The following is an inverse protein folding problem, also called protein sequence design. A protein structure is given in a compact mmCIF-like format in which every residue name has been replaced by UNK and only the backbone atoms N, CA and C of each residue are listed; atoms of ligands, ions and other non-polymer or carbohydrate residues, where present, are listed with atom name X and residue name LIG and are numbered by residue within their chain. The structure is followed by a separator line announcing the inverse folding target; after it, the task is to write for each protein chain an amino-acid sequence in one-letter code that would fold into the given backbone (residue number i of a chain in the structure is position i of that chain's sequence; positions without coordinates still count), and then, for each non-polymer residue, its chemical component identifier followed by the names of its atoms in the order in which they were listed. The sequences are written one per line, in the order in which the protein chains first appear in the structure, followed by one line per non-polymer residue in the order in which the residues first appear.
data_IF_176502943333
#
_entry.id   IF_176502943333
#
_cell.length_a   1.000
_cell.length_b   1.000
_cell.length_c   1.000
_cell.angle_alpha   90.00
_cell.angle_beta   90.00
_cell.angle_gamma   90.00
#
_symmetry.space_group_name_H-M   'P 1'
#
loop_
_entity.id
_entity.type
_entity.pdbx_description
1 polymer ?
#
# COMPACT_ATOMS: atom_id res chain seq x y z
N UNK A 1 21.31 -2.51 5.28
CA UNK A 1 19.91 -2.55 6.35
C UNK A 1 18.76 -2.17 5.68
N UNK A 2 17.46 -2.39 5.15
CA UNK A 2 16.46 -2.02 4.25
C UNK A 2 15.98 -0.74 5.02
N UNK A 3 15.74 0.41 4.91
CA UNK A 3 14.30 1.12 5.58
C UNK A 3 13.69 0.84 5.82
N UNK A 4 12.73 0.70 6.89
CA UNK A 4 11.06 0.67 7.18
C UNK A 4 10.51 1.47 5.91
N UNK A 5 9.64 1.10 6.03
CA UNK A 5 7.95 1.61 5.02
C UNK A 5 7.78 3.15 5.29
N UNK A 6 7.77 3.20 6.37
CA UNK A 6 7.55 4.90 7.25
C UNK A 6 8.64 5.74 6.56
N UNK A 7 10.04 5.22 6.74
CA UNK A 7 11.32 5.79 6.47
C UNK A 7 11.94 6.28 5.52
N UNK A 8 10.77 6.14 4.37
CA UNK A 8 11.73 6.10 2.89
C UNK A 8 11.57 6.95 2.25
N UNK A 9 10.20 8.01 2.75
CA UNK A 9 10.03 9.30 1.46
C UNK A 9 9.75 10.22 2.63
N UNK A 10 9.67 11.85 2.64
CA UNK A 10 9.27 12.48 2.90
C UNK A 10 7.88 12.85 4.10
N UNK A 11 7.04 12.49 3.30
CA UNK A 11 5.31 12.03 3.51
C UNK A 11 5.19 11.66 3.70
N UNK A 12 4.49 11.21 5.01
CA UNK A 12 3.88 10.15 6.19
C UNK A 12 2.38 9.91 5.37
N UNK A 13 2.39 8.55 5.32
CA UNK A 13 0.91 8.14 5.01
C UNK A 13 0.35 7.05 5.82
N UNK A 14 -0.93 7.01 5.56
CA UNK A 14 -1.72 5.59 6.51
C UNK A 14 -2.37 5.18 5.36
N UNK A 15 -2.68 3.72 5.51
CA UNK A 15 -3.61 2.44 5.20
C UNK A 15 -4.00 1.67 5.88
N UNK A 16 -3.99 0.64 5.05
CA UNK A 16 -4.24 -0.81 5.33
C UNK A 16 -3.56 -1.74 4.72
N UNK A 17 -2.68 -2.64 5.10
CA UNK A 17 -2.25 -3.74 4.58
C UNK A 17 -2.28 -5.03 4.70
N UNK A 18 -2.34 -6.07 3.43
CA UNK A 18 -1.81 -7.48 4.28
C UNK A 18 -0.20 -7.71 3.88
N UNK A 19 -0.01 -8.71 5.17
CA UNK A 19 1.61 -8.87 5.48
C UNK A 19 1.60 -10.24 4.84
N UNK A 20 0.52 -11.46 4.76
CA UNK A 20 0.86 -12.50 4.43
C UNK A 20 -0.33 -12.82 3.35
N UNK A 21 -0.17 -14.36 3.09
CA UNK A 21 -1.54 -14.58 2.09
C UNK A 21 -2.49 -15.12 2.67
N UNK A 22 -2.83 -14.60 3.97
CA UNK A 22 -3.94 -14.64 4.59
C UNK A 22 -4.86 -13.88 4.23
N UNK A 23 -4.62 -12.69 3.60
CA UNK A 23 -4.99 -11.53 2.95
C UNK A 23 -5.99 -10.68 4.07
N UNK A 24 -5.52 -10.74 5.24
CA UNK A 24 -6.23 -10.43 6.61
C UNK A 24 -5.63 -8.64 6.32
N UNK A 25 -6.41 -7.50 6.32
CA UNK A 25 -5.85 -6.40 6.24
C UNK A 25 -5.58 -5.48 7.77
N UNK A 26 -4.39 -5.36 8.20
CA UNK A 26 -4.69 -4.37 9.57
C UNK A 26 -4.20 -3.20 8.89
N UNK A 27 -4.11 -1.96 10.07
CA UNK A 27 -3.72 -0.55 10.12
C UNK A 27 -1.73 -0.48 9.88
N UNK A 28 -1.20 0.41 8.67
CA UNK A 28 -0.52 0.33 7.83
C UNK A 28 0.22 1.55 7.78
N UNK A 29 1.18 2.12 8.42
CA UNK A 29 1.76 3.19 8.28
C UNK A 29 3.08 3.09 7.18
N UNK A 30 3.37 4.16 6.40
CA UNK A 30 4.09 3.78 5.20
C UNK A 30 4.77 5.37 5.15
N UNK A 31 5.30 5.84 3.73
CA UNK A 31 5.77 7.01 3.25
C UNK A 31 5.51 7.04 1.80
N UNK A 32 5.56 8.16 2.03
CA UNK A 32 5.31 8.53 0.11
C UNK A 32 5.94 9.67 -0.44
N UNK A 33 6.50 9.66 -1.48
CA UNK A 33 7.57 10.62 -2.15
C UNK A 33 7.26 11.91 -2.08
N UNK A 34 7.78 13.20 -2.32
CA UNK A 34 8.22 14.24 -2.17
C UNK A 34 6.76 14.51 -3.64
N UNK A 35 6.44 15.35 -4.30
CA UNK A 35 5.18 15.59 -5.24
C UNK A 35 6.57 16.59 -6.04
N UNK A 36 6.45 15.71 -7.23
CA UNK A 36 7.79 16.48 -7.91
C UNK A 36 7.00 17.46 -9.39
N UNK A 37 7.14 17.93 -10.18
CA UNK A 37 7.24 18.83 -11.43
C UNK A 37 6.17 17.89 -12.00
N UNK A 38 5.70 16.89 -12.08
CA UNK A 38 4.74 16.27 -12.66
C UNK A 38 3.47 15.13 -12.19
N UNK A 39 4.30 15.14 -10.87
CA UNK A 39 3.23 14.38 -9.76
C UNK A 39 2.20 15.27 -9.53
N UNK A 40 0.92 14.68 -8.90
CA UNK A 40 -0.41 15.02 -8.17
C UNK A 40 -0.57 14.52 -7.35
N UNK A 41 -0.49 15.04 -6.29
CA UNK A 41 -1.37 14.41 -4.50
C UNK A 41 -2.42 15.26 -4.55
N UNK A 42 -3.54 14.17 -3.85
CA UNK A 42 -4.74 13.98 -3.83
C UNK A 42 -4.80 13.45 -2.68
N UNK A 43 -6.05 14.37 -1.92
CA UNK A 43 -6.55 13.47 -0.57
C UNK A 43 -7.83 12.14 -1.36
N UNK A 44 -7.48 10.58 -0.54
CA UNK A 44 -8.61 9.92 -1.11
C UNK A 44 -9.85 10.33 -0.16
N UNK A 45 -10.97 10.45 -0.97
CA UNK A 45 -12.20 10.38 -0.35
C UNK A 45 -12.96 9.15 -0.17
N UNK A 46 -12.77 8.22 -1.48
CA UNK A 46 -13.56 6.98 -1.30
C UNK A 46 -12.41 6.53 -2.13
N UNK A 47 -12.86 4.49 -1.72
CA UNK A 47 -11.65 4.02 -3.00
C UNK A 47 -12.89 2.89 -3.27
N UNK A 48 -12.85 2.22 -4.13
CA UNK A 48 -14.30 1.21 -4.42
C UNK A 48 -13.27 -0.11 -4.14
N UNK A 49 -13.91 -1.38 -4.09
CA UNK A 49 -13.37 -2.49 -3.70
C UNK A 49 -13.74 -3.18 -5.17
N UNK A 50 -12.36 -3.94 -5.51
CA UNK A 50 -12.50 -4.67 -6.66
C UNK A 50 -12.44 -6.02 -6.43
N UNK A 51 -12.81 -7.08 -7.53
CA UNK A 51 -12.41 -8.79 -7.29
C UNK A 51 -10.68 -8.95 -7.56
N UNK A 52 -10.25 -8.20 -8.24
CA UNK A 52 -8.47 -7.79 -8.40
C UNK A 52 -7.66 -7.51 -6.71
N UNK A 53 -8.54 -6.89 -6.31
CA UNK A 53 -8.31 -6.73 -4.65
C UNK A 53 -7.48 -8.00 -3.98
N UNK A 54 -8.78 -8.80 -3.83
CA UNK A 54 -8.91 -10.05 -3.43
C UNK A 54 -7.63 -11.05 -3.71
N UNK A 55 -7.72 -11.14 -5.40
CA UNK A 55 -6.60 -11.94 -5.87
C UNK A 55 -5.15 -11.28 -5.56
N UNK A 56 -4.70 -10.18 -4.93
CA UNK A 56 -3.49 -9.93 -4.77
C UNK A 56 -3.26 -9.94 -3.51
N UNK A 57 -4.44 -9.92 -2.10
CA UNK A 57 -4.21 -9.88 -1.07
C UNK A 57 -3.81 -11.58 -0.93
N UNK A 58 -4.15 -12.01 -1.23
CA UNK A 58 -4.19 -13.57 -1.08
C UNK A 58 -2.71 -14.38 -1.78
N UNK A 59 -2.56 -13.67 -2.66
CA UNK A 59 -1.27 -13.82 -3.42
C UNK A 59 -2.26 -15.06 -4.34
N UNK A 60 -3.33 -14.89 -4.85
CA UNK A 60 -3.76 -16.62 -5.66
C UNK A 60 -3.33 -16.55 -7.30
N UNK A 61 -2.49 -15.21 -7.46
CA UNK A 61 -1.68 -15.27 -9.04
C UNK A 61 0.11 -15.45 -8.67
N UNK A 62 0.33 -15.42 -7.35
CA UNK A 62 1.80 -15.80 -7.09
C UNK A 62 2.79 -14.70 -7.56
N UNK A 63 1.68 -13.33 -7.36
CA UNK A 63 3.13 -12.11 -7.82
C UNK A 63 2.80 -11.13 -6.66
N UNK A 64 2.58 -11.51 -5.30
CA UNK A 64 2.36 -10.46 -4.32
C UNK A 64 3.66 -10.02 -3.57
N UNK A 65 3.64 -9.00 -3.60
CA UNK A 65 4.76 -8.25 -2.63
C UNK A 65 4.03 -7.83 -1.77
N UNK A 66 4.85 -7.99 -0.49
CA UNK A 66 4.18 -7.72 0.79
C UNK A 66 5.42 -6.97 1.64
N UNK A 67 4.91 -5.76 2.17
CA UNK A 67 3.07 -5.69 2.30
C UNK A 67 2.32 -4.87 1.56
N UNK A 68 1.26 -5.47 1.18
CA UNK A 68 0.62 -4.78 0.41
C UNK A 68 -0.36 -4.09 0.55
N UNK A 69 -0.24 -2.99 -0.19
CA UNK A 69 -1.95 -1.79 0.00
C UNK A 69 -2.55 -1.83 -1.42
N UNK A 70 -3.87 -2.69 -1.25
CA UNK A 70 -4.65 -2.77 -2.25
C UNK A 70 -5.48 -1.55 -3.01
#
# INVERSE_FOLDING_TARGET
MAKSAEQGHPNQAFGWAATDTSGVLSPFKFSRRATGEKDVRFKVLYCGICHSDLHMIKNEWGKSRYPIVP
#
